data_IF_669783185790
#
_entry.id   IF_669783185790
#
_cell.length_a   1.000
_cell.length_b   1.000
_cell.length_c   1.000
_cell.angle_alpha   90.00
_cell.angle_beta   90.00
_cell.angle_gamma   90.00
#
_symmetry.space_group_name_H-M   'P 1'
#
loop_
_entity.id
_entity.type
_entity.pdbx_description
1 polymer ?
#
# COMPACT_ATOMS: atom_id res chain seq x y z
N UNK A 1 18.38 2.35 -20.84
CA UNK A 1 19.03 2.44 -19.74
C UNK A 1 17.29 2.59 -18.89
N UNK A 2 16.65 3.44 -19.03
CA UNK A 2 15.33 3.65 -18.67
C UNK A 2 14.28 2.21 -18.44
N UNK A 3 14.26 1.39 -19.37
CA UNK A 3 13.33 0.26 -19.25
C UNK A 3 14.40 -0.74 -18.45
N UNK A 4 15.76 -0.86 -17.98
CA UNK A 4 15.86 -1.96 -17.34
C UNK A 4 15.74 -1.45 -15.40
N UNK A 5 15.78 -0.36 -15.54
CA UNK A 5 15.57 0.61 -14.27
C UNK A 5 14.10 0.36 -13.88
N UNK A 6 12.86 0.23 -14.50
CA UNK A 6 11.70 0.42 -14.72
C UNK A 6 11.53 -1.37 -14.26
N UNK A 7 12.55 -2.45 -14.92
CA UNK A 7 11.97 -3.65 -14.80
C UNK A 7 12.26 -3.81 -13.47
N UNK A 8 13.70 -3.44 -13.23
CA UNK A 8 14.39 -3.41 -11.50
C UNK A 8 13.63 -3.12 -10.18
N UNK A 9 12.63 -2.05 -10.64
CA UNK A 9 11.59 -1.31 -9.65
C UNK A 9 10.51 -2.54 -10.17
N UNK A 10 10.40 -2.37 -10.62
CA UNK A 10 8.76 -3.41 -10.84
C UNK A 10 9.25 -4.65 -9.90
N UNK A 11 10.03 -5.25 -10.21
CA UNK A 11 10.61 -6.90 -9.54
C UNK A 11 10.77 -6.95 -8.17
N UNK A 12 11.69 -5.31 -7.83
CA UNK A 12 12.08 -5.19 -6.37
C UNK A 12 10.59 -4.83 -5.43
N UNK A 13 9.98 -3.78 -5.99
CA UNK A 13 8.43 -3.97 -5.15
C UNK A 13 7.40 -5.23 -5.33
N UNK A 14 7.77 -6.31 -6.64
CA UNK A 14 6.83 -7.24 -6.26
C UNK A 14 7.25 -8.21 -5.38
N UNK A 15 8.56 -8.49 -4.85
CA UNK A 15 9.23 -8.79 -4.17
C UNK A 15 9.18 -8.50 -2.77
N UNK A 16 8.29 -7.22 -2.44
CA UNK A 16 8.03 -6.97 -1.26
C UNK A 16 6.67 -7.21 -0.79
N UNK A 17 6.26 -6.82 -1.93
CA UNK A 17 4.49 -7.36 -1.51
C UNK A 17 4.12 -8.98 -1.87
N UNK A 18 5.44 -9.57 -1.79
CA UNK A 18 5.18 -10.83 -1.14
C UNK A 18 5.53 -11.38 0.45
N UNK A 19 6.13 -10.71 0.67
CA UNK A 19 6.51 -10.75 2.22
C UNK A 19 5.34 -11.38 3.05
N UNK A 20 5.35 -11.78 4.18
CA UNK A 20 4.43 -12.82 4.47
C UNK A 20 3.94 -11.89 5.89
N UNK A 21 2.49 -12.61 6.12
CA UNK A 21 2.15 -11.97 7.11
C UNK A 21 2.95 -11.17 8.67
N UNK A 22 3.60 -10.15 9.07
CA UNK A 22 4.42 -10.38 9.88
C UNK A 22 4.28 -11.01 11.20
N UNK A 23 5.03 -11.61 11.76
CA UNK A 23 4.75 -12.82 13.11
C UNK A 23 4.31 -12.11 14.15
N UNK A 24 4.95 -10.64 14.64
CA UNK A 24 4.40 -10.17 15.42
C UNK A 24 3.52 -8.47 15.36
N UNK A 25 1.96 -9.44 15.16
CA UNK A 25 1.30 -8.28 15.15
C UNK A 25 0.53 -7.99 16.27
N UNK A 26 0.47 -6.07 16.40
CA UNK A 26 -0.20 -6.22 18.14
C UNK A 26 -1.34 -5.25 18.10
N UNK A 27 -2.06 -5.08 18.79
CA UNK A 27 -3.40 -4.43 18.80
C UNK A 27 -3.73 -3.12 19.74
N UNK A 28 -3.85 -2.32 19.25
CA UNK A 28 -4.25 -0.95 19.82
C UNK A 28 -5.87 -1.00 20.11
N UNK A 29 -6.13 -0.29 20.92
CA UNK A 29 -7.73 -0.13 21.25
C UNK A 29 -8.08 1.48 21.86
N UNK A 30 -8.21 2.37 21.62
CA UNK A 30 -9.10 3.59 21.86
C UNK A 30 -9.60 4.26 20.70
N UNK A 31 -10.28 5.32 21.16
CA UNK A 31 -10.82 6.68 20.26
C UNK A 31 -9.82 7.01 19.55
N UNK A 32 -10.37 7.59 18.37
CA UNK A 32 -9.66 8.26 17.22
C UNK A 32 -9.40 9.64 17.61
N UNK A 33 -8.45 10.64 18.00
CA UNK A 33 -7.71 11.58 18.27
C UNK A 33 -8.02 12.44 17.36
N UNK A 34 -6.73 12.45 16.33
CA UNK A 34 -6.84 12.43 14.97
C UNK A 34 -6.66 11.86 13.53
N UNK A 35 -7.24 12.37 12.68
CA UNK A 35 -7.28 11.72 11.12
C UNK A 35 -7.23 12.49 10.21
N UNK A 36 -6.34 12.57 9.60
CA UNK A 36 -6.03 12.95 8.08
C UNK A 36 -5.92 12.22 7.13
N UNK A 37 -6.55 12.65 5.60
CA UNK A 37 -6.23 12.03 4.37
C UNK A 37 -5.74 12.97 3.43
N UNK A 38 -4.90 11.98 2.74
CA UNK A 38 -3.60 12.65 2.58
C UNK A 38 -4.08 12.02 0.44
N UNK A 39 -4.49 13.16 -0.02
CA UNK A 39 -5.35 13.16 -1.15
C UNK A 39 -4.71 13.48 -2.52
N UNK A 40 -4.02 12.92 -3.70
CA UNK A 40 -3.63 12.56 -4.71
C UNK A 40 -4.26 12.44 -6.00
N UNK A 41 -4.64 13.18 -6.98
CA UNK A 41 -5.06 13.79 -8.01
C UNK A 41 -6.55 13.00 -7.77
N UNK A 42 -7.32 14.05 -6.46
CA UNK A 42 -8.93 13.83 -6.28
C UNK A 42 -9.09 12.12 -6.01
N UNK A 43 -7.98 11.47 -5.33
CA UNK A 43 -8.36 9.75 -4.65
C UNK A 43 -7.36 9.97 -3.25
N UNK A 44 -8.05 9.36 -2.23
CA UNK A 44 -7.15 9.52 -1.16
C UNK A 44 -6.23 8.26 -1.40
N UNK A 45 -5.13 8.80 -1.10
CA UNK A 45 -3.84 8.05 -1.35
C UNK A 45 -3.41 7.10 0.17
N UNK A 46 -3.15 7.97 1.27
CA UNK A 46 -3.16 7.19 2.56
C UNK A 46 -4.27 8.68 3.84
N UNK A 47 -4.53 7.64 4.46
CA UNK A 47 -5.15 7.85 6.25
C UNK A 47 -4.25 7.68 7.04
N UNK A 48 -3.80 8.87 7.79
CA UNK A 48 -2.62 9.13 8.58
C UNK A 48 -3.83 9.39 9.98
N UNK A 49 -3.75 8.86 11.12
CA UNK A 49 -4.56 8.65 12.17
C UNK A 49 -3.70 8.25 13.51
N UNK A 50 -4.25 8.84 14.51
CA UNK A 50 -4.22 8.66 16.39
C UNK A 50 -5.19 7.83 16.84
N UNK A 51 -4.64 7.21 17.79
CA UNK A 51 -5.82 6.77 18.72
C UNK A 51 -4.88 7.62 20.01
N UNK A 52 -6.30 7.97 21.05
CA UNK A 52 -6.05 8.67 22.46
C UNK A 52 -5.11 7.40 23.28
N UNK A 53 -4.09 7.99 23.94
CA UNK A 53 -3.89 7.41 24.82
C UNK A 53 -2.66 6.38 23.95
N UNK A 54 -1.90 6.60 22.68
CA UNK A 54 -0.90 6.04 22.07
C UNK A 54 -0.50 7.40 21.48
N UNK A 55 1.33 7.15 21.46
CA UNK A 55 1.82 8.69 20.70
C UNK A 55 1.99 8.01 19.03
N UNK A 56 1.78 6.79 18.83
CA UNK A 56 2.26 6.33 17.83
C UNK A 56 1.17 6.84 16.35
N UNK A 57 1.78 6.88 14.85
CA UNK A 57 0.67 7.37 14.32
C UNK A 57 0.39 6.61 13.15
N UNK A 58 -0.30 6.03 12.49
CA UNK A 58 -1.27 4.79 11.98
C UNK A 58 -1.24 5.30 10.74
N UNK A 59 -0.85 4.70 9.80
CA UNK A 59 -1.05 4.61 8.67
C UNK A 59 -2.00 3.31 8.06
N UNK A 60 -3.20 4.11 6.62
CA UNK A 60 -4.09 3.18 6.19
C UNK A 60 -3.83 3.83 4.96
N UNK A 61 -3.47 3.01 4.28
CA UNK A 61 -2.59 3.09 2.24
C UNK A 61 -3.58 2.46 1.81
N UNK A 62 -3.92 3.12 1.20
CA UNK A 62 -5.09 3.59 -0.41
C UNK A 62 -5.40 2.61 -1.29
N UNK A 63 -3.97 1.32 -1.14
CA UNK A 63 -4.22 0.53 -1.46
C UNK A 63 -5.10 -1.08 -1.01
N UNK A 64 -5.40 -0.15 0.27
CA UNK A 64 -6.55 -1.46 1.00
C UNK A 64 -8.16 -0.93 0.73
N UNK A 65 -8.44 -2.35 0.68
CA UNK A 65 -9.87 -1.73 0.43
C UNK A 65 -10.58 -0.74 0.92
N UNK A 66 -11.67 -0.18 0.03
CA UNK A 66 -12.71 0.44 0.70
C UNK A 66 -11.89 1.91 1.84
N UNK A 67 -11.17 2.48 1.41
CA UNK A 67 -10.15 3.21 2.21
C UNK A 67 -11.44 4.57 1.79
N UNK A 68 -12.33 5.14 0.97
CA UNK A 68 -13.61 5.94 1.42
C UNK A 68 -14.30 5.59 2.37
N UNK A 69 -14.45 4.69 2.75
CA UNK A 69 -15.82 4.17 3.48
C UNK A 69 -15.22 4.60 4.69
N UNK A 70 -13.90 3.62 4.76
CA UNK A 70 -12.78 3.95 6.34
C UNK A 70 -12.94 5.43 6.51
N UNK A 71 -12.50 6.26 5.73
CA UNK A 71 -12.46 7.86 5.68
C UNK A 71 -13.50 8.43 5.94
N UNK A 72 -14.99 7.68 5.72
CA UNK A 72 -15.89 8.36 6.03
C UNK A 72 -16.36 8.10 7.90
N UNK A 73 -15.99 7.00 8.17
CA UNK A 73 -16.28 6.26 9.54
C UNK A 73 -15.09 7.15 10.85
N UNK A 74 -13.72 7.30 9.93
CA UNK A 74 -13.03 7.66 10.72
C UNK A 74 -12.96 9.13 11.29
N UNK A 75 -13.86 9.56 12.75
CA UNK A 75 -14.26 10.46 13.17
C UNK A 75 -13.64 10.74 14.53
N UNK A 76 -13.12 11.74 14.73
CA UNK A 76 -12.22 12.13 16.33
C UNK A 76 -13.71 11.53 17.40
N UNK A 77 -13.23 10.93 18.11
CA UNK A 77 -14.04 10.05 19.53
C UNK A 77 -14.73 8.76 18.66
N UNK A 78 -14.56 8.33 17.71
CA UNK A 78 -14.95 6.98 17.13
C UNK A 78 -13.98 5.84 17.73
N UNK A 79 -14.84 4.91 17.90
CA UNK A 79 -13.65 3.55 19.09
C UNK A 79 -13.11 2.88 18.05
N UNK A 80 -12.05 2.78 17.73
CA UNK A 80 -11.21 2.24 16.94
C UNK A 80 -9.90 0.88 17.08
N UNK A 81 -10.35 -0.54 16.56
CA UNK A 81 -9.34 -1.36 17.15
C UNK A 81 -8.33 -1.77 15.68
N UNK A 82 -6.67 -1.09 16.41
CA UNK A 82 -6.18 -1.24 14.98
C UNK A 82 -5.27 -2.51 15.14
N UNK A 83 -4.74 -3.75 14.57
CA UNK A 83 -3.73 -4.11 14.51
C UNK A 83 -2.85 -4.09 13.36
N UNK A 84 -1.57 -3.58 14.19
CA UNK A 84 -0.64 -3.30 13.62
C UNK A 84 1.01 -4.17 13.72
N UNK A 85 2.12 -3.70 12.73
CA UNK A 85 2.98 -3.87 12.91
C UNK A 85 3.81 -3.25 13.07
N UNK A 86 5.03 -3.12 14.37
CA UNK A 86 5.95 -1.79 14.59
C UNK A 86 7.41 -2.44 14.18
N UNK A 87 7.20 -3.17 13.00
CA UNK A 87 8.95 -3.91 13.01
C UNK A 87 9.73 -2.58 11.95
N UNK A 88 9.29 -1.67 12.00
CA UNK A 88 9.68 -0.51 10.92
C UNK A 88 9.82 0.45 11.74
N UNK A 89 11.38 0.64 12.41
CA UNK A 89 11.11 1.52 13.39
C UNK A 89 12.04 2.48 12.90
N UNK A 90 12.01 2.49 11.20
CA UNK A 90 12.64 3.75 10.34
C UNK A 90 11.71 4.60 10.19
N UNK A 91 10.32 4.47 10.56
CA UNK A 91 9.46 5.33 10.06
C UNK A 91 8.21 5.56 11.13
N UNK A 92 8.25 7.10 11.44
CA UNK A 92 7.49 7.42 12.37
C UNK A 92 5.86 7.45 12.07
N UNK A 93 5.82 6.19 11.00
CA UNK A 93 4.15 5.64 10.42
C UNK A 93 4.39 4.31 10.75
N UNK A 94 3.27 3.67 11.61
CA UNK A 94 3.25 2.59 11.80
C UNK A 94 1.98 1.62 11.15
N UNK A 95 2.46 0.40 10.18
CA UNK A 95 2.10 -0.11 9.24
C UNK A 95 0.75 -0.77 9.57
N UNK A 96 -0.40 -0.61 9.27
CA UNK A 96 -2.22 -1.24 9.32
C UNK A 96 -2.19 -2.78 8.95
N UNK A 97 -2.37 -3.24 9.48
CA UNK A 97 -2.98 -4.62 8.75
C UNK A 97 -4.41 -5.27 9.27
N UNK A 98 -4.98 -4.64 10.36
CA UNK A 98 -6.54 -5.00 10.65
C UNK A 98 -6.76 -3.45 11.24
N UNK A 99 -8.56 -3.24 10.79
CA UNK A 99 -9.04 -1.87 11.48
C UNK A 99 -10.34 -2.05 11.39
N UNK A 100 -10.26 -2.23 12.53
CA UNK A 100 -12.19 -2.02 13.15
C UNK A 100 -12.69 -0.34 13.49
N UNK A 101 -13.51 0.00 13.18
CA UNK A 101 -14.11 1.73 13.89
C UNK A 101 -15.78 0.77 14.27
N UNK A 102 -16.11 1.32 15.44
CA UNK A 102 -17.02 1.36 16.10
C UNK A 102 -18.03 -0.08 16.04
N UNK A 103 -16.73 -0.94 16.29
CA UNK A 103 -17.33 -2.25 16.39
C UNK A 103 -17.68 -2.79 14.54
N UNK A 104 -17.19 -2.70 13.78
CA UNK A 104 -17.33 -2.20 12.27
C UNK A 104 -16.09 -2.75 11.76
N UNK A 105 -15.70 -4.08 11.38
CA UNK A 105 -14.61 -4.58 10.78
C UNK A 105 -14.74 -3.84 9.21
N UNK A 106 -13.43 -3.11 9.01
CA UNK A 106 -13.18 -2.72 7.60
C UNK A 106 -12.20 -3.68 7.00
N UNK A 107 -10.89 -3.78 7.89
CA UNK A 107 -10.08 -4.77 6.85
C UNK A 107 -9.90 -5.46 8.08
N UNK A 108 -9.15 -7.13 7.27
CA UNK A 108 -8.65 -8.08 8.45
C UNK A 108 -7.50 -8.68 8.33
N UNK A 109 -6.24 -9.05 8.79
CA UNK A 109 -4.92 -9.16 8.56
C UNK A 109 -4.75 -9.81 7.55
N UNK A 110 -5.62 -10.96 7.16
CA UNK A 110 -5.28 -11.58 6.06
C UNK A 110 -6.20 -10.84 4.50
N UNK A 111 -7.02 -9.92 5.12
CA UNK A 111 -7.73 -9.31 3.47
C UNK A 111 -6.58 -8.47 2.97
N UNK A 112 -5.81 -7.98 4.13
CA UNK A 112 -4.47 -6.59 3.95
C UNK A 112 -3.77 -7.35 3.04
N UNK A 113 -3.30 -8.48 3.81
CA UNK A 113 -2.02 -9.53 3.13
C UNK A 113 -2.67 -9.64 1.48
N UNK A 114 -3.84 -9.75 0.79
CA UNK A 114 -4.19 -10.22 -0.17
C UNK A 114 -4.36 -9.14 -1.64
N UNK A 115 -4.80 -7.85 -0.02
CA UNK A 115 -4.90 -6.47 -1.05
C UNK A 115 -3.61 -6.23 -1.28
N UNK A 116 -2.42 -5.98 -0.67
CA UNK A 116 -0.81 -6.32 -0.77
C UNK A 116 -0.80 -6.98 -1.99
N UNK A 117 -0.68 -8.23 -2.12
CA UNK A 117 -0.54 -8.96 -3.25
C UNK A 117 -1.13 -8.74 -4.23
N UNK A 118 -2.32 -8.62 -4.50
CA UNK A 118 -3.13 -8.32 -5.69
C UNK A 118 -2.37 -6.95 -6.27
N UNK A 119 -2.01 -6.01 -5.40
CA UNK A 119 -1.42 -4.74 -5.83
C UNK A 119 0.14 -4.77 -6.62
N UNK A 120 0.73 -5.56 -5.61
CA UNK A 120 1.78 -6.24 -6.37
C UNK A 120 1.62 -7.02 -7.41
N UNK A 121 1.09 -8.17 -8.05
CA UNK A 121 0.41 -8.43 -8.96
C UNK A 121 0.15 -7.72 -10.02
N UNK A 122 -0.55 -6.36 -10.04
CA UNK A 122 -0.46 -5.22 -10.60
C UNK A 122 0.74 -4.68 -11.25
N UNK A 123 1.40 -4.46 -10.34
CA UNK A 123 2.92 -3.82 -10.39
C UNK A 123 4.25 -4.43 -11.24
N UNK A 124 3.63 -6.49 -11.19
CA UNK A 124 4.86 -6.97 -11.85
C UNK A 124 4.31 -7.37 -13.76
N UNK A 125 3.01 -6.92 -13.61
CA UNK A 125 2.25 -7.28 -14.98
C UNK A 125 2.20 -5.93 -15.56
N UNK A 126 2.51 -4.81 -15.26
CA UNK A 126 2.66 -3.52 -16.06
C UNK A 126 4.49 -3.56 -16.52
N UNK A 127 5.25 -4.04 -15.23
CA UNK A 127 6.97 -4.19 -15.20
C UNK A 127 6.59 -5.11 -16.77
N UNK A 128 6.14 -6.67 -16.82
CA UNK A 128 6.17 -7.62 -18.13
C UNK A 128 6.06 -6.30 -19.14
N UNK A 129 5.07 -6.20 -19.51
CA UNK A 129 4.30 -5.47 -20.28
C UNK A 129 5.41 -4.20 -20.78
N UNK A 130 5.78 -3.41 -20.26
CA UNK A 130 6.83 -2.53 -20.61
C UNK A 130 7.97 -3.14 -20.99
N UNK A 131 8.88 -3.90 -20.59
CA UNK A 131 9.76 -4.72 -21.10
C UNK A 131 9.71 -5.44 -22.04
N UNK A 132 8.49 -5.87 -22.59
CA UNK A 132 7.89 -6.54 -23.89
C UNK A 132 7.73 -5.25 -25.01
N UNK A 133 6.94 -4.23 -24.31
CA UNK A 133 6.80 -2.44 -25.49
C UNK A 133 8.80 -2.67 -25.59
N UNK A 134 9.55 -2.53 -24.89
CA UNK A 134 10.56 -1.66 -24.82
C UNK A 134 11.61 -2.90 -25.65
N UNK A 135 11.57 -3.84 -25.68
CA UNK A 135 11.79 -4.94 -26.81
C UNK A 135 11.43 -4.92 -28.03
N UNK A 136 10.65 -4.94 -28.03
CA UNK A 136 9.86 -4.52 -29.54
C UNK A 136 9.79 -3.07 -30.19
N UNK A 137 10.10 -2.03 -29.43
CA UNK A 137 10.48 -0.60 -29.82
C UNK A 137 12.16 -0.82 -30.82
N UNK A 138 12.99 -1.45 -29.94
CA UNK A 138 14.18 -1.84 -29.71
C UNK A 138 14.17 -3.05 -31.30
N UNK A 139 14.00 -3.75 -31.44
CA UNK A 139 14.17 -4.41 -32.78
C UNK A 139 13.57 -4.09 -33.96
N UNK A 140 12.70 -2.61 -33.73
CA UNK A 140 12.08 -1.92 -34.69
C UNK A 140 13.11 -1.13 -35.03
N UNK A 141 13.44 -0.63 -34.29
CA UNK A 141 14.94 0.40 -34.49
C UNK A 141 15.92 -0.09 -35.18
N UNK A 142 16.46 -1.52 -34.69
CA UNK A 142 16.68 -2.30 -35.60
C UNK A 142 16.68 -2.70 -36.93
N UNK A 143 15.46 -2.54 -37.11
CA UNK A 143 14.80 -3.19 -38.33
C UNK A 143 15.14 -2.30 -39.52
N UNK A 144 15.09 -0.65 -39.31
CA UNK A 144 15.20 0.04 -39.41
C UNK A 144 16.30 1.25 -40.03
N UNK A 145 17.45 0.63 -39.32
CA UNK A 145 18.79 0.80 -39.94
C UNK A 145 19.33 -0.34 -40.46
N UNK A 146 18.83 -0.54 -41.83
CA UNK A 146 19.67 -1.34 -42.59
C UNK A 146 19.89 -0.44 -43.40
N UNK A 147 21.74 0.01 -43.88
CA UNK A 147 21.74 0.68 -45.16
C UNK A 147 21.61 0.04 -46.26
N UNK A 148 20.73 0.96 -47.48
CA UNK A 148 20.95 1.09 -48.59
C UNK A 148 22.06 1.51 -49.29
#
# INVERSE_FOLDING_TARGET
MLGAALAVFGYSMFFNTLAPLPTDLQTARGSIASAEANSRKGSIHTIVFTIDGRSEHFAYPGIQRDINGAWSRMKIGADAVVVFNDDDLSSQLVDVWGLELDGRQLIEPGQALDDRRTNGRWGLALGVISTFCAGYMWLGLRRGRRPR
#
